data_IF_301643454807
#
_entry.id   IF_301643454807
#
_cell.length_a   1.000
_cell.length_b   1.000
_cell.length_c   1.000
_cell.angle_alpha   90.00
_cell.angle_beta   90.00
_cell.angle_gamma   90.00
#
_symmetry.space_group_name_H-M   'P 1'
#
loop_
_entity.id
_entity.type
_entity.pdbx_description
1 polymer ?
#
# COMPACT_ATOMS: atom_id res chain seq x y z
N UNK A 1 -17.07 44.97 10.46
CA UNK A 1 -16.08 44.06 10.72
C UNK A 1 -16.39 42.97 10.70
N UNK A 2 -15.60 42.09 9.49
CA UNK A 2 -15.90 40.52 9.94
C UNK A 2 -15.14 39.96 10.58
N UNK A 3 -15.68 39.37 11.87
CA UNK A 3 -14.90 38.46 12.65
C UNK A 3 -14.05 37.36 12.04
N UNK A 4 -12.52 37.72 11.99
CA UNK A 4 -11.61 36.77 11.63
C UNK A 4 -11.89 35.83 11.97
N UNK A 5 -12.56 34.56 11.03
CA UNK A 5 -13.11 33.34 11.61
C UNK A 5 -11.57 32.64 12.25
N UNK A 6 -11.63 32.20 13.67
CA UNK A 6 -10.73 31.50 14.65
C UNK A 6 -10.00 30.18 13.92
N UNK A 7 -8.77 30.14 13.60
CA UNK A 7 -8.20 29.34 12.87
C UNK A 7 -8.01 27.82 13.86
N UNK A 8 -8.74 26.89 14.15
CA UNK A 8 -8.41 26.15 15.33
C UNK A 8 -7.04 25.34 15.07
N UNK A 9 -6.28 25.13 16.44
CA UNK A 9 -5.34 24.51 15.96
C UNK A 9 -5.50 22.69 16.42
N UNK A 10 -5.03 21.76 16.06
CA UNK A 10 -5.05 20.63 16.12
C UNK A 10 -5.28 19.95 17.23
N UNK A 11 -4.69 20.79 18.68
CA UNK A 11 -5.50 20.51 20.11
C UNK A 11 -6.69 21.30 20.96
N UNK A 12 -6.56 21.77 19.49
CA UNK A 12 -8.09 22.30 20.16
C UNK A 12 -9.74 21.77 19.60
N UNK A 13 -9.28 20.63 18.78
CA UNK A 13 -10.49 20.05 18.28
C UNK A 13 -10.43 18.95 19.16
N UNK A 14 -11.89 18.94 19.17
CA UNK A 14 -12.41 17.56 20.06
C UNK A 14 -12.20 16.26 19.98
N UNK A 15 -11.73 15.17 20.74
CA UNK A 15 -11.30 13.82 20.06
C UNK A 15 -12.68 13.48 19.35
N UNK A 16 -13.63 13.45 19.55
CA UNK A 16 -15.27 12.93 18.57
C UNK A 16 -14.94 13.62 17.35
N UNK A 17 -14.22 14.22 17.06
CA UNK A 17 -14.11 15.12 16.05
C UNK A 17 -13.21 15.01 14.81
N UNK A 18 -12.34 13.63 15.38
CA UNK A 18 -10.83 13.15 15.11
C UNK A 18 -10.92 11.69 14.34
N UNK A 19 -10.15 11.34 13.20
CA UNK A 19 -10.05 9.85 12.79
C UNK A 19 -9.37 9.19 14.37
N UNK A 20 -9.73 7.91 14.41
CA UNK A 20 -9.40 7.07 15.27
C UNK A 20 -7.80 6.56 14.36
N UNK A 21 -6.75 7.31 14.58
CA UNK A 21 -5.63 6.81 13.68
C UNK A 21 -4.82 5.79 14.23
N UNK A 22 -5.17 5.27 15.98
CA UNK A 22 -4.73 4.66 17.01
C UNK A 22 -5.06 3.30 16.33
N UNK A 23 -6.25 2.99 15.45
CA UNK A 23 -7.07 1.79 15.41
C UNK A 23 -6.19 1.49 13.79
N UNK A 24 -5.86 2.10 13.40
CA UNK A 24 -4.73 1.69 12.45
C UNK A 24 -3.02 1.34 12.76
N UNK A 25 -2.69 1.98 13.84
CA UNK A 25 -1.37 1.84 14.02
C UNK A 25 -1.26 2.79 15.96
N UNK A 26 -0.79 2.04 16.60
CA UNK A 26 -1.39 2.69 17.90
C UNK A 26 -0.13 3.94 17.88
N UNK A 27 0.90 3.40 17.28
CA UNK A 27 1.97 4.39 17.51
C UNK A 27 2.88 4.94 15.66
N UNK A 28 3.83 5.59 15.97
CA UNK A 28 4.18 5.92 14.62
C UNK A 28 5.44 5.22 14.48
N UNK A 29 6.03 4.36 15.95
CA UNK A 29 6.84 3.60 15.49
C UNK A 29 6.53 2.00 15.02
N UNK A 30 5.11 1.92 15.41
CA UNK A 30 4.64 0.40 14.57
C UNK A 30 3.95 0.76 13.08
N UNK A 31 3.98 1.54 12.47
CA UNK A 31 3.91 2.08 11.57
C UNK A 31 5.44 2.13 10.81
N UNK A 32 6.06 2.48 11.41
CA UNK A 32 8.08 2.19 10.69
C UNK A 32 8.15 0.74 10.71
N UNK A 33 7.57 0.11 11.67
CA UNK A 33 8.18 -1.47 11.56
C UNK A 33 7.21 -2.13 10.70
N UNK A 34 6.27 -1.73 10.46
CA UNK A 34 5.30 -2.33 8.83
C UNK A 34 5.26 -1.68 8.06
N UNK A 35 5.79 -0.80 7.56
CA UNK A 35 6.91 0.52 6.76
C UNK A 35 8.49 -0.87 6.37
N UNK A 36 8.76 -1.76 7.09
CA UNK A 36 10.30 -2.35 6.81
C UNK A 36 9.44 -3.57 6.38
N UNK A 37 7.98 -3.73 6.91
CA UNK A 37 7.89 -5.19 5.77
C UNK A 37 7.36 -5.29 4.72
N UNK A 38 6.59 -4.19 4.50
CA UNK A 38 6.16 -3.49 3.01
C UNK A 38 7.57 -3.38 2.39
N UNK A 39 8.57 -2.93 2.42
CA UNK A 39 9.54 -3.46 1.65
C UNK A 39 10.47 -4.95 1.74
N UNK A 40 10.24 -5.26 2.47
CA UNK A 40 10.41 -6.77 2.74
C UNK A 40 9.13 -7.61 1.28
N UNK A 41 8.27 -7.38 1.53
CA UNK A 41 7.47 -8.03 1.08
C UNK A 41 7.44 -7.55 -0.71
N UNK A 42 7.99 -6.26 -0.63
CA UNK A 42 7.75 -5.75 -2.15
C UNK A 42 9.25 -6.40 -3.29
N UNK A 43 10.12 -6.63 -2.15
CA UNK A 43 11.23 -7.13 -2.86
C UNK A 43 10.92 -8.75 -2.99
N UNK A 44 10.19 -9.51 -2.47
CA UNK A 44 9.81 -10.62 -2.95
C UNK A 44 8.62 -10.78 -3.57
N UNK A 45 8.22 -9.79 -3.65
CA UNK A 45 7.29 -9.36 -4.56
C UNK A 45 7.45 -9.79 -6.36
N UNK A 46 8.58 -8.83 -5.95
CA UNK A 46 10.26 -8.78 -7.29
C UNK A 46 10.57 -9.92 -7.96
N UNK A 47 10.67 -11.18 -7.11
CA UNK A 47 10.94 -12.47 -7.66
C UNK A 47 9.99 -13.06 -8.39
N UNK A 48 8.77 -12.85 -8.69
CA UNK A 48 8.27 -13.55 -9.46
C UNK A 48 8.56 -13.22 -10.87
N UNK A 49 9.51 -11.91 -11.42
CA UNK A 49 9.83 -12.07 -12.42
C UNK A 49 10.51 -12.98 -13.38
N UNK A 50 9.41 -13.02 -14.47
CA UNK A 50 9.94 -13.77 -15.32
C UNK A 50 8.86 -15.57 -14.99
N UNK A 51 8.06 -15.39 -13.88
CA UNK A 51 7.12 -16.68 -14.16
C UNK A 51 6.22 -16.67 -13.48
N UNK A 52 5.45 -15.55 -14.11
CA UNK A 52 4.11 -15.27 -14.63
C UNK A 52 3.46 -16.60 -15.74
N UNK A 53 4.21 -17.02 -16.22
CA UNK A 53 3.90 -17.88 -17.92
C UNK A 53 3.10 -19.29 -17.21
N UNK A 54 2.86 -19.27 -16.05
CA UNK A 54 2.66 -20.54 -15.17
C UNK A 54 1.30 -20.58 -14.12
N UNK A 55 0.43 -21.32 -14.02
CA UNK A 55 -0.75 -21.11 -13.23
C UNK A 55 -0.44 -20.65 -11.43
N UNK A 56 0.94 -21.89 -11.18
CA UNK A 56 1.54 -21.43 -10.01
C UNK A 56 1.92 -20.11 -9.75
N UNK A 57 2.99 -19.62 -11.10
CA UNK A 57 3.63 -18.32 -10.61
C UNK A 57 2.74 -17.41 -10.44
N UNK A 58 1.60 -17.36 -11.32
CA UNK A 58 0.69 -16.24 -11.79
C UNK A 58 -0.24 -16.34 -10.02
N UNK A 59 -0.65 -17.20 -9.72
CA UNK A 59 -1.69 -16.95 -8.32
C UNK A 59 -0.70 -16.51 -7.58
N UNK A 60 0.07 -17.43 -7.04
CA UNK A 60 1.77 -17.05 -6.45
C UNK A 60 2.46 -15.28 -6.38
N UNK A 61 1.77 -14.58 -7.41
CA UNK A 61 2.16 -13.61 -7.17
C UNK A 61 1.08 -12.58 -7.24
N UNK A 62 0.46 -12.86 -7.92
CA UNK A 62 -1.38 -11.99 -7.69
C UNK A 62 -1.84 -12.19 -6.28
N UNK A 63 -1.85 -13.35 -5.54
CA UNK A 63 -1.62 -13.29 -4.41
C UNK A 63 -0.75 -12.92 -3.06
N UNK A 64 0.67 -12.00 -3.24
CA UNK A 64 1.17 -11.95 -2.78
C UNK A 64 1.28 -10.03 -2.69
N UNK A 65 0.53 -9.83 -4.40
CA UNK A 65 0.23 -8.63 -4.51
C UNK A 65 -0.62 -8.13 -4.01
N UNK A 66 -1.78 -9.05 -3.78
CA UNK A 66 -3.44 -8.85 -2.66
C UNK A 66 -2.94 -8.31 -1.22
N UNK A 67 -1.84 -9.08 -0.14
CA UNK A 67 -1.38 -8.99 0.49
C UNK A 67 -0.70 -7.89 1.17
N UNK A 68 -0.05 -7.34 0.11
CA UNK A 68 1.00 -6.23 -0.10
C UNK A 68 0.35 -5.10 0.07
N UNK A 69 -1.09 -5.45 -1.04
CA UNK A 69 -1.61 -4.13 -1.19
C UNK A 69 -2.56 -3.97 0.14
N UNK A 70 -2.82 -4.91 0.80
CA UNK A 70 -3.98 -4.20 2.19
C UNK A 70 -2.68 -3.90 3.04
N UNK A 71 -1.59 -4.12 3.31
CA UNK A 71 -0.45 -3.33 3.84
C UNK A 71 -0.20 -2.32 3.78
N UNK A 72 0.02 -1.80 2.35
CA UNK A 72 -0.05 -0.69 1.92
C UNK A 72 -1.32 -0.01 2.19
N UNK A 73 -1.87 -0.12 1.89
CA UNK A 73 -3.43 0.76 2.06
C UNK A 73 -3.65 1.19 4.04
N UNK A 74 -3.25 0.35 4.80
CA UNK A 74 -3.29 0.61 6.01
C UNK A 74 -2.08 1.88 6.22
N UNK A 75 -0.99 1.81 5.68
CA UNK A 75 0.23 2.27 6.13
C UNK A 75 0.12 3.77 5.22
N UNK A 76 -0.66 3.90 4.04
CA UNK A 76 -0.82 5.02 2.97
C UNK A 76 -2.11 5.87 4.32
N UNK A 77 -3.02 5.40 4.50
CA UNK A 77 -4.06 6.03 5.38
C UNK A 77 -3.54 6.48 6.54
N UNK A 78 -2.72 5.59 7.42
CA UNK A 78 -2.14 6.31 8.67
C UNK A 78 -1.58 7.74 8.42
N UNK A 79 -0.71 7.51 7.52
CA UNK A 79 0.27 8.69 7.44
C UNK A 79 -0.06 9.60 6.70
N UNK A 80 -0.99 9.80 5.83
CA UNK A 80 -2.17 10.68 5.06
C UNK A 80 -2.99 11.35 6.09
N UNK A 81 -3.50 10.22 6.60
CA UNK A 81 -4.76 11.32 7.69
C UNK A 81 -3.58 12.13 9.06
N UNK A 82 -2.66 11.49 9.26
CA UNK A 82 -1.98 12.30 10.25
C UNK A 82 -1.27 13.29 10.03
N UNK A 83 -0.98 13.30 8.45
CA UNK A 83 -0.75 14.82 7.89
C UNK A 83 -1.76 15.40 7.57
N UNK A 84 -2.94 15.04 7.16
CA UNK A 84 -4.02 15.95 6.93
C UNK A 84 -4.73 16.65 8.08
N UNK A 85 -4.84 15.83 9.49
CA UNK A 85 -5.09 16.34 10.63
C UNK A 85 -4.28 17.89 10.96
N UNK A 86 -2.60 17.77 10.57
CA UNK A 86 -2.04 19.17 10.64
C UNK A 86 -0.83 19.27 9.57
N UNK A 87 -1.43 19.57 8.79
CA UNK A 87 -0.26 19.99 7.26
C UNK A 87 1.08 20.70 7.71
N UNK A 88 0.69 21.79 8.61
CA UNK A 88 2.14 22.16 9.66
C UNK A 88 3.19 21.00 9.79
N UNK A 89 2.74 20.33 10.23
CA UNK A 89 3.47 19.18 11.33
C UNK A 89 4.94 18.09 9.93
N UNK A 90 5.57 18.49 10.16
CA UNK A 90 6.31 18.31 9.29
C UNK A 90 7.20 16.53 9.49
N UNK A 91 7.12 16.19 10.63
CA UNK A 91 7.21 14.82 10.75
C UNK A 91 6.40 13.69 10.04
N UNK A 92 4.95 14.27 9.86
CA UNK A 92 4.30 13.61 9.29
C UNK A 92 4.27 13.75 7.90
N UNK A 93 4.49 14.99 7.31
CA UNK A 93 5.22 15.24 6.01
C UNK A 93 6.03 14.69 5.65
N UNK A 94 7.33 13.93 6.51
CA UNK A 94 8.13 13.55 5.98
C UNK A 94 7.97 11.57 6.39
N UNK A 95 7.21 11.54 6.72
CA UNK A 95 6.43 10.08 6.88
C UNK A 95 6.07 9.33 5.74
N UNK A 96 5.14 10.93 5.49
CA UNK A 96 4.13 10.42 3.69
C UNK A 96 5.37 10.55 2.59
N UNK A 97 6.60 11.34 2.64
CA UNK A 97 7.41 11.56 1.69
C UNK A 97 7.93 10.23 1.87
N UNK A 98 8.40 9.17 3.39
CA UNK A 98 9.29 7.77 3.21
C UNK A 98 8.28 7.13 2.54
N UNK A 99 6.82 6.19 2.69
CA UNK A 99 5.81 5.97 2.38
C UNK A 99 6.02 6.07 0.95
N UNK A 100 5.59 7.45 0.40
CA UNK A 100 5.49 7.65 -1.32
C UNK A 100 7.47 6.97 -2.09
N UNK A 101 8.23 7.56 -1.49
CA UNK A 101 9.40 6.90 -1.87
C UNK A 101 9.56 5.09 -2.01
N UNK A 102 9.07 4.84 -1.35
CA UNK A 102 9.33 2.97 -1.10
C UNK A 102 7.97 2.72 -1.79
N UNK A 103 6.70 3.41 -1.98
CA UNK A 103 6.01 2.59 -3.09
C UNK A 103 6.28 2.66 -4.79
N UNK A 104 7.22 3.92 -5.11
CA UNK A 104 7.62 3.90 -6.07
C UNK A 104 8.72 3.15 -6.71
N UNK A 105 9.16 2.67 -5.92
CA UNK A 105 10.54 1.90 -5.83
C UNK A 105 10.21 0.34 -5.87
N UNK A 106 8.75 0.29 -4.97
CA UNK A 106 8.23 -1.52 -5.16
C UNK A 106 7.53 -1.72 -6.70
N UNK A 107 6.70 -0.03 -6.84
CA UNK A 107 6.00 -0.37 -8.10
C UNK A 107 7.17 -0.16 -9.58
N UNK A 108 8.99 0.20 -9.63
CA UNK A 108 9.00 0.17 -10.63
C UNK A 108 10.06 -1.28 -10.32
N UNK A 109 10.16 -2.26 -9.67
CA UNK A 109 10.69 -3.11 -9.36
C UNK A 109 9.71 -4.74 -9.47
N UNK A 110 8.23 -4.29 -9.10
CA UNK A 110 6.98 -5.00 -9.84
C UNK A 110 6.38 -4.75 -11.73
N UNK A 111 7.02 -3.47 -12.25
CA UNK A 111 6.84 -3.13 -13.42
C UNK A 111 7.18 -4.46 -14.04
N UNK A 112 7.75 -5.24 -14.00
CA UNK A 112 7.42 -6.63 -15.26
C UNK A 112 6.13 -7.51 -15.44
N UNK A 113 5.21 -7.06 -13.93
CA UNK A 113 3.93 -7.73 -14.19
C UNK A 113 2.46 -7.54 -15.52
N UNK A 114 2.48 -6.33 -15.44
CA UNK A 114 1.54 -6.07 -16.85
C UNK A 114 1.81 -6.52 -17.65
N UNK A 115 3.34 -6.57 -18.87
CA UNK A 115 3.53 -6.79 -19.71
C UNK A 115 3.79 -8.94 -19.77
N UNK A 116 4.28 -9.16 -18.83
CA UNK A 116 4.14 -10.83 -18.78
C UNK A 116 2.67 -10.99 -18.42
N UNK A 117 1.41 -10.85 -17.76
CA UNK A 117 0.12 -11.11 -17.65
C UNK A 117 -0.14 -10.82 -19.08
N UNK A 118 -0.29 -9.53 -19.98
CA UNK A 118 -0.48 -9.53 -21.04
C UNK A 118 -0.02 -10.68 -22.28
N UNK A 119 0.85 -10.79 -22.04
CA UNK A 119 1.67 -11.87 -22.44
C UNK A 119 1.38 -13.64 -22.72
N UNK A 120 0.22 -13.46 -21.74
CA UNK A 120 -0.28 -14.89 -21.39
C UNK A 120 -1.45 -15.06 -22.67
N UNK A 121 -1.48 -15.83 -23.29
CA UNK A 121 -2.27 -16.43 -24.26
C UNK A 121 -3.82 -16.81 -23.42
N UNK A 122 -4.67 -16.31 -24.30
CA UNK A 122 -6.23 -17.11 -23.98
C UNK A 122 -6.16 -18.66 -23.39
N UNK A 123 -5.55 -19.46 -24.50
CA UNK A 123 -5.56 -20.78 -24.33
C UNK A 123 -4.53 -21.55 -23.05
N UNK A 124 -3.57 -20.69 -22.94
CA UNK A 124 -2.58 -20.79 -21.69
C UNK A 124 -3.93 -20.49 -19.95
N UNK A 125 -4.50 -19.48 -20.32
CA UNK A 125 -5.11 -18.86 -19.18
C UNK A 125 -6.16 -19.52 -18.82
N UNK A 126 -6.96 -20.15 -19.73
CA UNK A 126 -8.18 -21.21 -19.55
C UNK A 126 -7.28 -22.60 -19.35
N UNK A 127 -5.99 -22.66 -19.45
CA UNK A 127 -5.36 -23.82 -18.61
C UNK A 127 -5.39 -23.78 -17.31
N UNK A 128 -4.71 -22.66 -17.23
CA UNK A 128 -4.38 -21.75 -15.82
C UNK A 128 -5.72 -21.86 -14.68
N UNK A 129 -6.82 -21.63 -14.90
CA UNK A 129 -7.88 -21.82 -14.23
C UNK A 129 -8.43 -23.49 -14.16
N UNK A 130 -8.08 -24.04 -15.06
CA UNK A 130 -8.30 -25.20 -14.67
C UNK A 130 -7.51 -26.06 -13.46
N UNK A 131 -6.12 -25.58 -13.99
CA UNK A 131 -5.17 -26.21 -13.06
C UNK A 131 -5.28 -25.39 -11.49
N UNK A 132 -5.46 -24.21 -11.30
CA UNK A 132 -5.52 -23.48 -10.08
C UNK A 132 -7.23 -22.53 -10.11
N UNK A 133 -8.12 -23.25 -9.62
CA UNK A 133 -9.68 -22.68 -9.35
C UNK A 133 -9.33 -21.17 -9.06
N UNK A 134 -9.06 -21.09 -7.96
CA UNK A 134 -8.36 -19.75 -7.49
C UNK A 134 -7.99 -18.60 -8.56
N UNK A 135 -7.75 -18.44 -9.11
CA UNK A 135 -7.62 -17.76 -10.16
C UNK A 135 -8.90 -16.77 -10.81
N UNK A 136 -10.05 -17.76 -10.68
CA UNK A 136 -11.07 -16.96 -11.30
C UNK A 136 -11.99 -16.58 -10.17
N UNK A 137 -11.32 -15.99 -9.05
CA UNK A 137 -11.50 -14.95 -8.04
C UNK A 137 -11.73 -13.64 -8.59
#
# INVERSE_FOLDING_TARGET
>A
MEEMKKIWKREDIPVEHTWATEDLYVSDEAWEADMVLMEQEGAELATFAGKLGTAEGLYGFLYADEMIGERIGRIANYCMRKGDEDTRNSVYQAMNGKFRSALVKIGAACSFATPEIMAIEDADLDRFYAEKPELER
#
